data_IF_270398507883
#
_entry.id   IF_270398507883
#
_cell.length_a   1.000
_cell.length_b   1.000
_cell.length_c   1.000
_cell.angle_alpha   90.00
_cell.angle_beta   90.00
_cell.angle_gamma   90.00
#
_symmetry.space_group_name_H-M   'P 1'
#
loop_
_entity.id
_entity.type
_entity.pdbx_description
1 polymer ?
#
# COMPACT_ATOMS: atom_id res chain seq x y z
N UNK A 1 -5.65 26.87 -4.40
CA UNK A 1 -4.89 26.05 -3.22
C UNK A 1 -3.92 26.96 -3.74
N UNK A 2 -2.93 27.55 -3.04
CA UNK A 2 -1.80 28.67 -3.45
C UNK A 2 -0.77 27.57 -4.18
N UNK A 3 -0.47 28.16 -5.87
CA UNK A 3 0.91 27.25 -6.27
C UNK A 3 1.92 26.55 -4.91
N UNK A 4 2.30 27.69 -4.56
CA UNK A 4 3.84 27.11 -3.38
C UNK A 4 3.13 25.98 -2.55
N UNK A 5 2.12 26.25 -2.30
CA UNK A 5 1.33 24.99 -1.27
C UNK A 5 1.15 23.49 -2.32
N UNK A 6 0.88 23.70 -3.29
CA UNK A 6 0.97 22.48 -4.07
C UNK A 6 2.30 22.11 -4.52
N UNK A 7 3.81 22.43 -4.56
CA UNK A 7 4.82 22.64 -4.65
C UNK A 7 5.62 22.02 -3.55
N UNK A 8 4.96 22.46 -1.92
CA UNK A 8 5.62 21.90 -1.13
C UNK A 8 4.63 20.67 -1.14
N UNK A 9 3.58 20.38 -0.97
CA UNK A 9 2.84 19.10 -0.95
C UNK A 9 3.23 18.06 -1.60
N UNK A 10 3.97 18.51 -2.61
CA UNK A 10 4.61 17.36 -4.22
C UNK A 10 6.01 16.89 -3.92
N UNK A 11 6.78 17.85 -3.30
CA UNK A 11 8.04 17.58 -2.27
C UNK A 11 8.23 16.68 -1.23
N UNK A 12 6.99 16.98 -0.17
CA UNK A 12 6.98 16.20 0.54
C UNK A 12 6.83 14.54 0.32
N UNK A 13 5.75 14.87 -0.61
CA UNK A 13 4.96 12.94 -1.00
C UNK A 13 6.44 12.36 -1.60
N UNK A 14 7.26 12.96 -2.77
CA UNK A 14 8.43 12.40 -3.20
C UNK A 14 9.30 12.32 -1.91
N UNK A 15 9.42 13.12 -1.02
CA UNK A 15 10.62 12.70 0.02
C UNK A 15 9.73 11.66 1.27
N UNK A 16 8.82 11.42 1.27
CA UNK A 16 8.29 10.57 1.70
C UNK A 16 8.34 8.85 1.25
N UNK A 17 8.16 9.08 -0.48
CA UNK A 17 8.20 8.04 -1.30
C UNK A 17 10.08 7.60 -0.66
N UNK A 18 10.90 8.29 -1.25
CA UNK A 18 12.23 8.48 -1.22
C UNK A 18 12.71 8.04 0.23
N UNK A 19 12.72 8.23 1.18
CA UNK A 19 12.80 7.69 2.49
C UNK A 19 12.33 6.77 2.73
N UNK A 20 11.25 6.24 2.34
CA UNK A 20 10.74 4.89 2.22
C UNK A 20 11.71 3.90 1.92
N UNK A 21 11.70 4.39 0.47
CA UNK A 21 12.86 3.50 -0.25
C UNK A 21 14.05 3.27 0.19
N UNK A 22 14.68 4.46 0.60
CA UNK A 22 16.39 4.49 0.78
C UNK A 22 16.33 3.88 2.45
N UNK A 23 15.66 4.02 3.30
CA UNK A 23 15.42 3.32 4.65
C UNK A 23 15.64 1.98 4.77
N UNK A 24 13.93 1.60 4.05
CA UNK A 24 13.65 -0.02 3.42
C UNK A 24 14.57 -0.69 2.58
N UNK A 25 15.42 -0.10 1.57
CA UNK A 25 16.64 -0.78 0.93
C UNK A 25 17.32 -1.20 1.72
N UNK A 26 18.45 0.08 2.33
CA UNK A 26 19.55 0.22 3.25
C UNK A 26 19.89 -1.16 4.44
N UNK A 27 18.57 -1.03 4.94
CA UNK A 27 18.17 -2.38 6.23
C UNK A 27 18.03 -3.88 5.20
N UNK A 28 17.41 -3.68 4.22
CA UNK A 28 17.28 -4.66 3.48
C UNK A 28 18.61 -5.63 2.70
N UNK A 29 19.38 -4.35 2.40
CA UNK A 29 20.65 -4.47 1.68
C UNK A 29 21.67 -5.37 2.96
N UNK A 30 21.60 -4.49 4.06
CA UNK A 30 22.59 -4.72 4.96
C UNK A 30 22.52 -6.75 5.78
N UNK A 31 20.60 -6.53 5.74
CA UNK A 31 20.23 -7.99 5.96
C UNK A 31 20.63 -9.07 5.22
N UNK A 32 20.62 -8.51 3.82
CA UNK A 32 21.76 -9.34 2.64
C UNK A 32 22.80 -9.58 3.12
N UNK A 33 23.39 -8.69 3.29
CA UNK A 33 24.88 -8.92 3.52
C UNK A 33 25.31 -9.60 5.05
N UNK A 34 24.54 -9.47 5.97
CA UNK A 34 24.89 -9.51 6.81
C UNK A 34 24.29 -11.27 7.62
N UNK A 35 23.41 -11.97 6.90
CA UNK A 35 22.56 -12.80 6.95
C UNK A 35 23.10 -13.70 6.83
N UNK A 36 24.29 -14.33 5.79
CA UNK A 36 25.10 -15.44 6.04
C UNK A 36 25.84 -15.59 7.32
N UNK A 37 26.51 -14.92 8.18
CA UNK A 37 27.18 -15.39 9.60
C UNK A 37 26.19 -14.42 10.71
N UNK A 38 25.18 -13.77 10.45
CA UNK A 38 24.10 -13.12 11.71
C UNK A 38 22.43 -13.92 11.35
N UNK A 39 22.79 -14.12 13.00
CA UNK A 39 20.77 -14.22 12.90
C UNK A 39 20.85 -15.76 12.93
N UNK A 40 21.30 -16.64 13.62
CA UNK A 40 21.10 -18.00 14.30
C UNK A 40 20.35 -18.73 13.55
N UNK A 41 19.46 -19.62 13.68
CA UNK A 41 18.15 -20.13 12.99
C UNK A 41 17.84 -19.52 11.39
N UNK A 42 17.72 -18.07 11.32
CA UNK A 42 17.39 -17.21 10.21
C UNK A 42 19.03 -17.10 9.03
N UNK A 43 20.11 -17.59 9.45
CA UNK A 43 20.94 -17.80 9.38
C UNK A 43 21.25 -18.38 7.73
N UNK A 44 22.00 -17.92 6.31
CA UNK A 44 22.19 -18.57 5.19
C UNK A 44 22.75 -19.99 5.76
N UNK A 45 23.56 -19.89 6.79
CA UNK A 45 24.36 -21.12 6.70
C UNK A 45 23.83 -22.26 7.55
N UNK A 46 22.35 -21.95 8.03
CA UNK A 46 21.37 -22.85 8.86
C UNK A 46 21.20 -23.81 7.56
N UNK A 47 21.24 -23.65 7.04
CA UNK A 47 20.72 -25.10 5.57
C UNK A 47 19.13 -25.16 5.34
N UNK A 48 18.37 -24.26 5.82
CA UNK A 48 17.38 -24.43 6.31
C UNK A 48 16.63 -24.09 4.74
N UNK A 49 16.19 -24.75 3.77
CA UNK A 49 15.26 -24.17 2.80
C UNK A 49 14.09 -23.01 2.76
N UNK A 50 14.17 -22.51 3.77
CA UNK A 50 13.42 -21.92 3.63
C UNK A 50 14.41 -20.44 3.56
N UNK A 51 15.62 -20.35 4.39
CA UNK A 51 16.39 -19.33 4.22
C UNK A 51 16.90 -18.82 2.96
N UNK A 52 17.04 -19.49 2.17
CA UNK A 52 17.11 -19.71 0.25
C UNK A 52 16.30 -19.35 -0.40
N UNK A 53 14.96 -19.07 0.01
CA UNK A 53 14.23 -18.55 -0.57
C UNK A 53 13.72 -17.15 -0.03
N UNK A 54 13.93 -16.56 1.16
CA UNK A 54 13.97 -15.78 1.85
C UNK A 54 14.61 -14.74 0.95
N UNK A 55 16.02 -14.91 1.36
CA UNK A 55 17.05 -14.71 0.74
C UNK A 55 16.99 -13.94 -0.78
N UNK A 56 17.12 -15.36 -1.25
CA UNK A 56 16.32 -15.06 -2.97
C UNK A 56 15.36 -13.93 -3.64
N UNK A 57 14.31 -13.80 -2.46
CA UNK A 57 13.00 -12.86 -2.95
C UNK A 57 14.13 -11.80 -2.60
N UNK A 58 14.51 -11.47 -1.28
CA UNK A 58 15.01 -10.49 -1.05
C UNK A 58 16.26 -9.62 -1.92
N UNK A 59 17.17 -10.64 -2.21
CA UNK A 59 18.38 -9.77 -2.99
C UNK A 59 17.78 -9.26 -4.42
N UNK A 60 16.47 -10.83 -4.96
CA UNK A 60 15.53 -10.22 -6.41
C UNK A 60 14.94 -8.71 -6.05
N UNK A 61 14.09 -8.57 -5.22
CA UNK A 61 13.49 -7.36 -4.79
C UNK A 61 14.25 -6.22 -4.63
N UNK A 62 15.67 -6.05 -4.30
CA UNK A 62 16.90 -5.53 -4.06
C UNK A 62 17.39 -5.19 -5.42
N UNK A 63 17.33 -5.93 -6.31
CA UNK A 63 18.04 -5.83 -7.94
C UNK A 63 17.58 -5.28 -8.46
N UNK A 64 16.15 -5.70 -8.81
CA UNK A 64 14.45 -4.69 -9.33
C UNK A 64 14.45 -3.39 -8.62
N UNK A 65 14.24 -3.07 -7.28
CA UNK A 65 14.09 -2.11 -6.79
C UNK A 65 15.41 -1.46 -7.30
N UNK A 66 16.57 -1.51 -7.14
CA UNK A 66 17.45 -0.83 -7.75
C UNK A 66 17.65 0.06 -9.00
N UNK A 67 17.20 -1.13 -10.21
CA UNK A 67 16.93 -0.44 -11.46
C UNK A 67 15.83 0.44 -11.74
N UNK A 68 14.43 0.05 -10.76
CA UNK A 68 13.88 1.54 -10.64
C UNK A 68 13.76 2.29 -9.97
N UNK A 69 14.49 2.74 -8.80
CA UNK A 69 15.07 4.02 -7.71
C UNK A 69 16.41 4.67 -8.69
N UNK A 70 17.35 4.27 -9.12
CA UNK A 70 18.21 4.77 -9.86
C UNK A 70 17.30 5.79 -11.13
N UNK A 71 16.28 4.54 -11.67
CA UNK A 71 15.75 5.59 -13.07
C UNK A 71 14.76 6.64 -12.61
N UNK A 72 13.82 6.35 -11.71
CA UNK A 72 13.64 7.57 -10.55
C UNK A 72 14.12 8.94 -10.33
N UNK A 73 15.44 7.99 -9.45
CA UNK A 73 15.97 9.87 -8.93
C UNK A 73 16.48 10.20 -10.54
N UNK A 74 16.99 9.46 -10.95
CA UNK A 74 17.73 10.36 -12.50
C UNK A 74 17.00 11.07 -12.94
N UNK A 75 15.37 10.78 -13.20
CA UNK A 75 14.04 11.61 -13.60
C UNK A 75 14.02 12.68 -12.96
N UNK A 76 14.06 12.77 -11.24
CA UNK A 76 13.59 13.75 -10.52
C UNK A 76 14.98 14.63 -10.93
N UNK A 77 15.78 14.67 -10.41
CA UNK A 77 17.29 14.94 -10.81
C UNK A 77 17.43 16.02 -11.68
N UNK A 78 16.93 15.26 -13.28
CA UNK A 78 16.24 16.16 -14.06
C UNK A 78 15.72 17.10 -13.94
N UNK A 79 14.79 16.95 -13.89
CA UNK A 79 13.84 17.70 -13.29
C UNK A 79 14.33 18.92 -12.49
N UNK A 80 14.46 18.92 -11.57
CA UNK A 80 15.25 19.79 -10.80
C UNK A 80 16.22 20.50 -11.15
N UNK A 81 17.08 20.19 -12.40
CA UNK A 81 18.30 20.47 -13.12
C UNK A 81 17.44 21.71 -14.11
N UNK A 82 16.82 20.99 -14.78
CA UNK A 82 16.07 21.97 -15.93
C UNK A 82 14.83 23.11 -15.96
N UNK A 83 14.76 23.01 -14.00
CA UNK A 83 14.07 24.30 -13.28
C UNK A 83 12.32 23.79 -13.91
N UNK A 84 11.73 22.41 -14.54
CA UNK A 84 10.60 21.93 -14.43
C UNK A 84 10.26 21.43 -13.26
N UNK A 85 9.11 21.98 -12.84
CA UNK A 85 8.14 21.33 -11.58
C UNK A 85 8.20 19.65 -11.99
N UNK A 86 8.84 18.59 -11.17
CA UNK A 86 8.49 17.16 -11.22
C UNK A 86 7.49 17.19 -10.53
N UNK A 87 5.76 16.77 -11.49
CA UNK A 87 4.56 16.19 -10.89
C UNK A 87 5.04 14.97 -10.33
N UNK A 88 4.25 14.53 -9.35
CA UNK A 88 4.05 13.15 -8.77
C UNK A 88 3.32 12.39 -9.17
N UNK A 89 2.32 12.89 -9.63
CA UNK A 89 1.35 12.60 -10.21
C UNK A 89 1.26 11.40 -11.59
N UNK A 90 1.88 12.25 -12.30
CA UNK A 90 2.59 12.30 -13.80
C UNK A 90 3.16 10.78 -13.66
N UNK A 91 3.98 10.39 -12.69
CA UNK A 91 5.10 9.07 -12.29
C UNK A 91 4.66 8.44 -10.93
N UNK A 92 3.33 8.68 -10.80
CA UNK A 92 2.91 8.13 -9.69
C UNK A 92 2.76 6.46 -9.58
N UNK A 93 2.88 5.67 -10.54
CA UNK A 93 2.78 4.77 -10.76
C UNK A 93 4.56 4.06 -10.75
N UNK A 94 5.18 4.39 -11.47
CA UNK A 94 7.04 4.53 -11.13
C UNK A 94 7.23 4.15 -9.82
N UNK A 95 6.53 5.42 -8.70
CA UNK A 95 6.93 5.42 -7.44
C UNK A 95 6.12 4.58 -6.68
N UNK A 96 4.84 4.09 -7.15
CA UNK A 96 4.13 3.15 -6.54
C UNK A 96 4.86 1.42 -6.60
N UNK A 97 5.26 1.10 -7.86
CA UNK A 97 5.78 -0.08 -8.02
C UNK A 97 7.18 -0.19 -7.65
N UNK A 98 7.78 0.60 -7.38
CA UNK A 98 9.17 0.94 -7.08
C UNK A 98 8.99 0.07 -5.38
N UNK A 99 8.32 1.55 -4.80
CA UNK A 99 7.59 0.93 -3.41
C UNK A 99 7.25 -0.56 -2.87
N UNK A 100 6.42 -1.54 -3.83
CA UNK A 100 5.63 -2.31 -3.70
C UNK A 100 6.72 -3.39 -4.43
N UNK A 101 7.91 -3.12 -5.28
CA UNK A 101 8.74 -4.13 -5.43
C UNK A 101 9.82 -4.57 -4.31
N UNK A 102 9.84 -3.07 -3.72
CA UNK A 102 10.96 -3.50 -2.41
C UNK A 102 10.31 -4.23 -1.30
N UNK A 103 8.83 -3.62 -1.09
CA UNK A 103 8.05 -4.20 -0.01
C UNK A 103 8.21 -5.90 -0.45
N UNK A 104 8.34 -6.50 -1.54
CA UNK A 104 8.31 -7.91 -1.48
C UNK A 104 9.87 -8.62 -0.30
N UNK A 105 10.73 -7.82 -0.65
CA UNK A 105 11.66 -8.10 0.06
C UNK A 105 11.50 -7.73 1.86
N UNK A 106 10.84 -6.77 2.19
CA UNK A 106 10.21 -5.86 3.79
C UNK A 106 9.33 -7.16 4.24
N UNK A 107 8.36 -8.50 3.25
CA UNK A 107 8.40 -9.33 4.12
C UNK A 107 8.42 -10.58 4.09
N UNK A 108 9.72 -10.96 4.08
CA UNK A 108 10.90 -11.68 4.34
C UNK A 108 11.77 -11.47 5.22
N UNK A 109 11.29 -12.34 6.07
CA UNK A 109 12.35 -12.61 7.82
C UNK A 109 13.55 -13.08 6.99
N UNK A 110 14.71 -12.40 7.32
CA UNK A 110 16.10 -12.57 7.36
C UNK A 110 16.72 -12.79 8.10
N UNK A 111 18.19 -13.14 8.57
CA UNK A 111 18.98 -13.22 9.60
C UNK A 111 18.81 -11.94 10.40
N UNK A 112 19.29 -10.89 9.64
CA UNK A 112 19.22 -9.52 10.37
C UNK A 112 18.35 -8.69 9.84
N UNK A 113 17.12 -8.77 9.89
CA UNK A 113 15.81 -8.15 9.79
C UNK A 113 15.81 -7.26 10.81
N UNK A 114 15.96 -5.93 10.99
CA UNK A 114 15.51 -5.17 11.85
C UNK A 114 14.05 -4.42 11.89
N UNK A 115 13.22 -5.31 12.02
CA UNK A 115 11.73 -4.84 12.14
C UNK A 115 11.94 -3.54 12.41
N UNK A 116 11.78 -2.60 13.31
CA UNK A 116 11.57 -1.31 13.95
C UNK A 116 12.44 -0.30 12.90
N UNK A 117 13.44 -0.32 12.17
CA UNK A 117 13.68 0.10 10.92
C UNK A 117 12.89 -0.09 10.08
N UNK A 118 12.09 -0.71 9.58
CA UNK A 118 11.03 -1.23 8.65
C UNK A 118 9.74 -0.33 8.86
N UNK A 119 9.41 -0.74 10.86
CA UNK A 119 8.06 0.03 10.81
C UNK A 119 8.61 1.74 10.36
N UNK A 120 9.83 2.14 10.65
CA UNK A 120 10.06 3.75 10.55
C UNK A 120 9.85 3.82 8.91
N UNK A 121 10.52 3.31 8.29
CA UNK A 121 10.15 3.48 6.54
C UNK A 121 8.78 3.10 6.24
N UNK A 122 8.47 2.44 6.36
CA UNK A 122 6.75 2.25 6.72
C UNK A 122 5.89 4.15 7.02
N UNK A 123 6.40 4.34 7.70
CA UNK A 123 6.35 5.53 8.50
C UNK A 123 6.16 6.73 7.79
N UNK A 124 7.25 6.91 6.70
CA UNK A 124 7.61 8.19 5.91
C UNK A 124 6.87 7.61 4.73
N UNK A 125 6.51 6.33 4.48
CA UNK A 125 4.86 5.80 3.22
C UNK A 125 3.62 6.56 3.59
N UNK A 126 3.20 6.30 4.61
CA UNK A 126 2.01 6.39 5.26
C UNK A 126 1.75 8.07 5.72
N UNK A 127 2.99 8.65 5.58
CA UNK A 127 3.33 10.35 6.00
C UNK A 127 2.67 10.73 4.25
N UNK A 128 3.33 10.31 3.31
CA UNK A 128 2.99 10.48 2.01
C UNK A 128 1.55 10.54 1.52
N UNK A 129 1.07 9.46 2.25
CA UNK A 129 -0.28 9.65 1.63
C UNK A 129 -1.15 10.69 2.76
N UNK A 130 -0.75 10.79 4.08
CA UNK A 130 -1.14 12.02 4.48
C UNK A 130 -1.35 13.26 4.28
N UNK A 131 -0.31 13.14 4.03
CA UNK A 131 0.34 14.51 2.61
C UNK A 131 -1.06 14.65 1.24
N UNK A 132 -0.77 13.68 0.64
CA UNK A 132 -1.93 13.52 -0.59
C UNK A 132 -3.19 12.97 0.10
N UNK A 133 -3.71 13.02 1.60
CA UNK A 133 -5.31 13.12 1.76
C UNK A 133 -4.93 14.95 1.97
N UNK A 134 -4.41 15.60 2.70
CA UNK A 134 -3.83 17.07 2.72
C UNK A 134 -4.47 17.73 1.90
N UNK A 135 -3.67 17.67 0.53
CA UNK A 135 -4.25 18.23 -0.64
C UNK A 135 -5.22 18.11 -0.78
N UNK A 136 -5.74 16.62 -1.27
CA UNK A 136 -7.25 16.00 -1.45
C UNK A 136 -8.36 16.89 -0.71
N UNK A 137 -7.88 17.21 0.59
CA UNK A 137 -9.05 17.82 1.78
C UNK A 137 -9.00 19.74 1.48
N UNK A 138 -7.94 20.04 0.84
CA UNK A 138 -7.85 21.48 0.66
C UNK A 138 -7.99 21.83 -1.33
N UNK A 139 -8.57 20.87 -2.34
CA UNK A 139 -8.98 21.03 -3.33
C UNK A 139 -10.57 20.68 -3.21
N UNK A 140 -11.02 21.23 -2.18
CA UNK A 140 -12.39 20.41 -1.83
C UNK A 140 -13.40 19.09 -2.15
N UNK A 141 -12.24 18.23 -2.26
CA UNK A 141 -12.68 16.58 -2.76
C UNK A 141 -13.46 16.25 -1.14
N UNK A 142 -14.14 15.49 -1.15
CA UNK A 142 -14.58 14.71 0.16
C UNK A 142 -13.62 14.02 0.85
N UNK A 143 -13.49 14.94 2.47
CA UNK A 143 -12.56 14.76 2.88
C UNK A 143 -12.80 13.69 3.67
N UNK A 144 -14.06 13.37 3.86
CA UNK A 144 -14.60 11.78 4.51
C UNK A 144 -13.57 10.79 3.92
N UNK A 145 -13.80 10.78 2.37
CA UNK A 145 -13.32 9.69 1.63
C UNK A 145 -11.92 9.55 1.64
N UNK A 146 -11.38 10.53 1.64
CA UNK A 146 -9.87 10.53 1.90
C UNK A 146 -9.21 10.01 2.52
N UNK A 147 -9.59 10.69 3.90
CA UNK A 147 -9.57 10.49 4.88
C UNK A 147 -9.39 8.34 5.22
N UNK A 148 -10.87 8.06 5.44
CA UNK A 148 -10.80 6.90 5.66
C UNK A 148 -10.24 5.98 4.50
N UNK A 149 -10.10 6.39 2.70
CA UNK A 149 -8.82 5.81 2.31
C UNK A 149 -7.48 5.41 3.06
N UNK A 150 -6.95 6.53 3.07
CA UNK A 150 -5.43 6.30 4.27
C UNK A 150 -5.54 5.46 5.28
N UNK A 151 -6.61 5.57 6.15
CA UNK A 151 -7.09 4.58 7.26
C UNK A 151 -7.09 3.08 6.72
N UNK A 152 -8.22 2.89 5.76
CA UNK A 152 -8.07 1.46 5.31
C UNK A 152 -6.95 1.14 4.62
N UNK A 153 -6.18 1.74 3.57
CA UNK A 153 -4.78 1.01 3.16
C UNK A 153 -3.87 1.27 4.12
N UNK A 154 -3.90 1.83 5.32
CA UNK A 154 -2.23 1.59 6.06
C UNK A 154 -2.98 0.23 6.80
N UNK A 155 -3.98 0.09 7.20
CA UNK A 155 -4.44 -1.19 8.20
C UNK A 155 -4.55 -2.06 6.95
N UNK A 156 -4.91 -2.17 6.14
CA UNK A 156 -4.84 -3.18 4.94
C UNK A 156 -2.84 -3.49 4.59
N UNK A 157 -2.34 -2.95 4.44
CA UNK A 157 -0.77 -3.29 4.20
C UNK A 157 -0.43 -3.56 5.83
N UNK A 158 -0.41 -3.00 7.16
CA UNK A 158 -0.80 -4.13 8.37
C UNK A 158 -0.65 -5.22 8.55
N UNK A 159 -2.19 -5.84 7.67
CA UNK A 159 -2.25 -7.25 7.68
C UNK A 159 -2.05 -8.12 6.86
N UNK A 160 -1.52 -7.68 6.01
CA UNK A 160 -0.13 -8.47 5.40
C UNK A 160 1.01 -9.48 6.03
N UNK A 161 0.79 -10.78 5.83
CA UNK A 161 1.39 -11.52 6.79
C UNK A 161 3.32 -11.05 6.50
N UNK A 162 4.29 -11.37 7.41
CA UNK A 162 5.56 -11.54 6.82
C UNK A 162 5.84 -12.98 7.36
N UNK A 163 6.75 -12.83 6.09
CA UNK A 163 6.96 -14.48 6.08
C UNK A 163 7.94 -14.75 6.76
N UNK A 164 7.77 -16.13 7.89
CA UNK A 164 8.75 -16.25 9.44
C UNK A 164 9.12 -17.84 8.97
N UNK A 165 10.42 -18.29 9.61
CA UNK A 165 10.99 -18.96 9.73
C UNK A 165 9.83 -19.86 10.69
N UNK A 166 9.83 -21.28 10.85
CA UNK A 166 8.55 -22.13 11.33
C UNK A 166 9.00 -23.40 11.78
N UNK A 167 8.55 -24.03 13.32
CA UNK A 167 9.08 -24.76 14.05
C UNK A 167 8.22 -25.85 13.95
N UNK A 168 7.04 -25.61 13.03
CA UNK A 168 5.82 -26.62 13.21
C UNK A 168 5.81 -27.96 12.62
N UNK A 169 5.55 -28.88 13.63
CA UNK A 169 4.99 -30.11 12.94
C UNK A 169 5.69 -30.48 11.57
N UNK A 170 6.02 -31.28 10.82
CA UNK A 170 6.30 -31.37 9.44
C UNK A 170 4.99 -31.25 8.50
N UNK A 171 3.84 -31.79 9.01
CA UNK A 171 2.77 -31.56 8.12
C UNK A 171 1.84 -30.53 8.12
N UNK A 172 2.17 -29.73 9.35
CA UNK A 172 1.63 -28.11 8.78
C UNK A 172 2.74 -27.40 8.71
N UNK A 173 3.98 -27.73 8.49
CA UNK A 173 5.00 -26.76 8.01
C UNK A 173 4.68 -26.50 6.77
N UNK A 174 4.38 -27.28 5.49
CA UNK A 174 4.36 -27.32 4.15
C UNK A 174 3.09 -26.24 3.96
N UNK A 175 1.55 -26.44 4.73
CA UNK A 175 0.64 -25.28 4.02
C UNK A 175 0.92 -24.18 4.25
N UNK A 176 1.43 -24.22 6.11
CA UNK A 176 2.06 -22.84 6.58
C UNK A 176 2.57 -21.89 5.65
N UNK A 177 4.21 -22.16 5.03
CA UNK A 177 4.81 -21.54 4.13
C UNK A 177 3.88 -20.93 2.53
N UNK A 178 3.31 -22.41 2.39
CA UNK A 178 2.60 -22.19 1.19
C UNK A 178 1.73 -20.71 1.55
N UNK A 179 0.84 -20.80 2.49
CA UNK A 179 -0.04 -19.64 2.69
C UNK A 179 0.41 -18.41 3.01
N UNK A 180 1.80 -18.29 3.50
CA UNK A 180 2.22 -16.91 4.00
C UNK A 180 2.81 -16.57 2.34
N UNK A 181 3.44 -17.52 1.96
CA UNK A 181 4.24 -16.96 0.52
C UNK A 181 2.92 -16.91 -0.69
N UNK A 182 2.00 -17.17 -0.65
CA UNK A 182 0.72 -16.65 -1.16
C UNK A 182 -0.03 -15.50 -0.66
N UNK A 183 -0.09 -15.67 0.83
CA UNK A 183 -0.61 -14.17 0.81
C UNK A 183 0.43 -12.75 0.96
N UNK A 184 1.58 -13.19 0.66
CA UNK A 184 2.58 -12.21 0.49
C UNK A 184 1.94 -11.76 -1.34
N UNK A 185 2.15 -12.51 -1.97
CA UNK A 185 2.84 -12.71 -3.39
C UNK A 185 1.25 -12.08 -4.01
N UNK A 186 0.04 -12.29 -3.49
CA UNK A 186 -1.30 -11.71 -3.90
C UNK A 186 -1.14 -9.99 -2.68
N UNK A 187 -1.38 -10.13 -1.37
CA UNK A 187 -1.79 -9.20 -1.16
C UNK A 187 -0.81 -8.34 -1.37
N UNK A 188 0.70 -8.29 -1.75
CA UNK A 188 1.87 -6.96 -1.48
C UNK A 188 1.49 -6.02 -3.24
N UNK A 189 0.70 -7.08 -4.41
CA UNK A 189 0.65 -6.20 -5.43
C UNK A 189 -0.70 -5.36 -5.10
N UNK A 190 -1.42 -6.07 -4.62
CA UNK A 190 -2.78 -5.55 -4.19
C UNK A 190 -2.85 -4.17 -3.33
N UNK A 191 -1.82 -4.38 -2.40
CA UNK A 191 -1.44 -3.18 -1.62
C UNK A 191 -0.91 -1.77 -2.54
N UNK A 192 -0.09 -1.95 -3.74
CA UNK A 192 0.96 -1.56 -4.45
C UNK A 192 -0.21 -0.59 -5.60
N UNK A 193 -1.47 -1.62 -6.19
CA UNK A 193 -2.62 -1.20 -6.66
C UNK A 193 -3.41 -0.10 -6.10
N UNK A 194 -3.75 -0.95 -4.87
CA UNK A 194 -4.66 0.53 -4.27
C UNK A 194 -3.55 1.94 -3.69
N UNK A 195 -2.85 2.00 -3.39
CA UNK A 195 -1.55 2.95 -3.24
C UNK A 195 -1.66 3.55 -4.28
N UNK A 196 -1.02 2.86 -5.82
CA UNK A 196 -1.34 4.06 -7.08
C UNK A 196 -2.40 4.69 -7.07
N UNK A 197 -3.49 3.78 -7.08
CA UNK A 197 -5.25 4.24 -7.46
C UNK A 197 -5.40 5.74 -6.19
N UNK A 198 -5.23 5.00 -4.98
CA UNK A 198 -4.93 6.67 -3.62
C UNK A 198 -4.13 7.40 -4.23
N UNK A 199 -3.19 7.67 -4.97
CA UNK A 199 -2.16 8.32 -5.38
C UNK A 199 -2.57 9.00 -6.10
N UNK A 200 -3.28 8.78 -7.38
CA UNK A 200 -3.63 9.27 -8.54
C UNK A 200 -5.38 9.98 -8.35
N UNK A 201 -5.68 9.40 -7.20
CA UNK A 201 -7.68 9.74 -7.22
C UNK A 201 -7.73 10.53 -5.58
N UNK A 202 -6.60 10.29 -4.80
CA UNK A 202 -7.11 10.31 -3.58
C UNK A 202 -8.61 9.45 -2.82
N UNK A 203 -8.35 8.22 -3.21
CA UNK A 203 -9.25 7.08 -3.04
C UNK A 203 -9.19 6.01 -3.04
N UNK A 204 -9.47 4.90 -2.10
CA UNK A 204 -9.18 3.84 -2.21
C UNK A 204 -9.62 2.62 -2.79
N UNK A 205 -9.56 1.42 -3.43
CA UNK A 205 -10.36 0.93 -3.59
C UNK A 205 -11.84 -0.06 -2.61
N UNK A 206 -12.08 0.18 -2.51
CA UNK A 206 -13.43 -0.51 -1.73
C UNK A 206 -14.34 -1.90 -2.20
N UNK A 207 -13.87 -2.09 -3.65
CA UNK A 207 -14.39 -3.28 -3.69
C UNK A 207 -14.29 -4.40 -2.50
N UNK A 208 -15.58 -5.43 -2.60
CA UNK A 208 -15.10 -6.34 -1.78
C UNK A 208 -14.37 -7.81 -1.86
N UNK A 209 -13.53 -7.52 -3.48
CA UNK A 209 -12.45 -8.99 -3.48
C UNK A 209 -11.16 -8.83 -2.54
N UNK A 210 -10.33 -7.34 -2.55
CA UNK A 210 -9.90 -7.01 -1.86
C UNK A 210 -9.17 -7.20 0.07
N UNK A 211 -10.74 -6.87 0.66
CA UNK A 211 -10.63 -7.21 1.81
C UNK A 211 -11.33 -8.95 2.21
N UNK A 212 -12.05 -9.29 1.14
CA UNK A 212 -12.30 -10.39 1.28
C UNK A 212 -10.72 -11.48 0.79
N UNK A 213 -10.13 -11.22 -0.24
CA UNK A 213 -8.55 -12.05 -0.39
C UNK A 213 -7.56 -12.23 0.98
N UNK A 214 -7.54 -10.40 1.52
CA UNK A 214 -7.32 -10.67 2.47
C UNK A 214 -7.31 -11.60 3.82
N UNK A 215 -8.62 -11.29 4.29
CA UNK A 215 -9.33 -11.70 5.20
C UNK A 215 -8.90 -14.05 4.87
N UNK A 216 -9.26 -14.00 3.81
CA UNK A 216 -8.73 -15.37 3.74
C UNK A 216 -7.76 -15.77 3.67
N UNK A 217 -6.20 -14.96 3.07
CA UNK A 217 -5.04 -15.43 2.74
C UNK A 217 -4.17 -15.34 4.10
N UNK A 218 -4.35 -14.19 4.72
CA UNK A 218 -3.87 -13.37 6.49
C UNK A 218 -4.53 -14.17 7.51
N UNK A 219 -6.09 -15.13 7.16
CA UNK A 219 -6.59 -15.45 8.12
C UNK A 219 -6.55 -17.14 8.05
N UNK A 220 -5.71 -17.55 6.61
CA UNK A 220 -5.12 -18.64 6.53
C UNK A 220 -3.78 -18.65 7.27
N UNK A 221 -3.20 -18.27 7.32
CA UNK A 221 -1.56 -18.01 8.20
C UNK A 221 -1.83 -17.83 9.77
N UNK A 222 -2.57 -17.17 10.28
CA UNK A 222 -2.86 -17.07 11.03
C UNK A 222 -3.93 -17.77 11.81
N UNK A 223 -4.80 -18.68 11.22
CA UNK A 223 -5.20 -19.87 11.51
C UNK A 223 -4.37 -21.68 11.67
N UNK A 224 -3.29 -21.43 10.67
CA UNK A 224 -2.32 -21.85 10.73
C UNK A 224 -1.48 -22.16 11.70
N UNK A 225 -0.77 -20.82 12.17
CA UNK A 225 -0.03 -20.96 13.18
C UNK A 225 -0.83 -20.83 15.13
N UNK A 226 -1.94 -21.00 14.88
CA UNK A 226 -2.84 -21.24 16.06
C UNK A 226 -1.95 -22.15 17.03
N UNK A 227 -1.39 -23.23 16.36
CA UNK A 227 -0.97 -24.16 17.32
C UNK A 227 0.57 -24.25 18.14
N UNK A 228 0.66 -22.81 17.42
CA UNK A 228 2.28 -22.54 18.23
C UNK A 228 2.41 -21.50 19.11
N UNK A 229 2.31 -19.98 17.95
CA UNK A 229 2.34 -18.47 18.65
C UNK A 229 1.52 -18.02 17.45
N UNK A 230 0.26 -17.32 17.93
CA UNK A 230 -0.64 -16.81 16.59
C UNK A 230 0.08 -15.04 16.84
N UNK A 231 0.20 -14.70 15.68
CA UNK A 231 0.49 -13.55 15.22
C UNK A 231 -0.83 -11.92 15.18
N UNK A 232 -0.72 -11.72 16.75
CA UNK A 232 -1.60 -11.26 16.83
C UNK A 232 -1.62 -10.17 16.07
N UNK A 233 -0.58 -9.24 16.14
CA UNK A 233 -0.33 -8.25 15.31
C UNK A 233 -1.09 -8.39 13.81
N UNK A 234 -1.15 -9.42 13.02
CA UNK A 234 -1.67 -9.46 11.98
C UNK A 234 -3.37 -9.92 12.09
N UNK A 235 -3.27 -10.51 13.01
CA UNK A 235 -4.99 -10.76 13.52
C UNK A 235 -5.64 -9.78 13.54
N UNK A 236 -4.83 -8.39 14.99
CA UNK A 236 -5.65 -7.70 15.00
C UNK A 236 -6.15 -6.40 13.51
N UNK A 237 -4.81 -5.73 13.06
CA UNK A 237 -5.07 -5.32 11.60
C UNK A 237 -5.89 -5.68 10.77
N UNK A 238 -6.07 -7.24 10.28
CA UNK A 238 -6.91 -7.69 9.29
C UNK A 238 -8.12 -7.64 9.94
N UNK A 239 -8.73 -8.05 11.39
CA UNK A 239 -9.96 -7.32 12.16
C UNK A 239 -10.87 -5.81 11.77
N UNK A 240 -9.44 -5.13 12.23
CA UNK A 240 -9.59 -3.87 11.97
C UNK A 240 -9.95 -3.40 10.51
N UNK A 241 -9.23 -3.83 9.85
CA UNK A 241 -9.33 -3.50 8.22
C UNK A 241 -10.66 -4.00 7.55
N UNK A 242 -11.28 -5.10 8.10
CA UNK A 242 -12.78 -5.72 8.11
C UNK A 242 -13.58 -4.70 8.36
N UNK A 243 -13.47 -4.28 9.74
CA UNK A 243 -14.56 -3.22 10.75
C UNK A 243 -14.30 -1.84 9.80
N UNK A 244 -13.32 -1.59 9.25
CA UNK A 244 -13.03 -0.36 8.53
C UNK A 244 -13.92 -0.26 6.99
N UNK A 245 -13.50 -1.64 6.55
CA UNK A 245 -14.47 -1.97 5.24
C UNK A 245 -15.72 -1.71 5.49
N UNK A 246 -16.06 -2.65 6.37
CA UNK A 246 -17.95 -2.55 6.60
C UNK A 246 -18.41 -1.37 7.06
N UNK A 247 -17.44 -0.72 7.57
CA UNK A 247 -18.05 0.79 7.99
C UNK A 247 -18.00 1.58 6.89
N UNK A 248 -17.10 1.90 5.78
CA UNK A 248 -16.96 2.43 4.91
C UNK A 248 -18.16 2.21 3.74
N UNK A 249 -18.25 0.73 3.28
CA UNK A 249 -19.68 0.78 2.95
C UNK A 249 -20.90 1.31 2.63
N UNK A 250 -21.22 1.51 3.79
CA UNK A 250 -22.58 2.96 4.32
C UNK A 250 -22.80 4.13 4.09
N UNK A 251 -21.07 4.65 4.04
CA UNK A 251 -21.11 5.94 3.60
C UNK A 251 -20.59 6.28 2.32
N UNK A 252 -19.80 5.12 1.31
CA UNK A 252 -20.01 5.00 -0.18
C UNK A 252 -21.46 5.32 -0.67
N UNK A 253 -22.16 4.04 -0.16
CA UNK A 253 -23.79 4.08 -0.51
C UNK A 253 -23.93 5.17 -0.69
N UNK A 254 -24.74 5.66 0.65
CA UNK A 254 -25.23 6.95 0.89
C UNK A 254 -24.64 8.33 -0.09
N UNK A 255 -23.62 8.20 -0.42
CA UNK A 255 -22.68 9.34 -1.20
C UNK A 255 -23.47 8.55 -2.43
N UNK A 256 -23.09 7.76 -3.29
CA UNK A 256 -23.31 7.12 -4.76
C UNK A 256 -24.95 7.60 -4.59
N UNK A 257 -25.81 7.25 -4.18
CA UNK A 257 -27.45 7.55 -4.02
C UNK A 257 -27.96 8.94 -4.07
N UNK A 258 -26.92 10.08 -3.51
CA UNK A 258 -27.24 11.32 -3.35
C UNK A 258 -26.79 12.48 -4.86
N UNK A 259 -25.35 11.68 -5.51
CA UNK A 259 -25.04 12.24 -6.03
C UNK A 259 -26.22 11.48 -7.80
N UNK A 260 -26.34 10.43 -7.58
CA UNK A 260 -27.93 10.08 -8.12
C UNK A 260 -29.42 10.65 -8.15
N UNK A 261 -29.41 11.39 -7.13
CA UNK A 261 -30.58 12.30 -6.76
C UNK A 261 -30.09 13.26 -6.93
N UNK A 262 -29.06 13.80 -7.17
CA UNK A 262 -29.05 15.14 -8.00
C UNK A 262 -28.92 15.29 -9.39
N UNK A 263 -28.08 14.44 -10.12
CA UNK A 263 -28.35 13.99 -11.60
C UNK A 263 -30.10 13.40 -12.18
N UNK A 264 -30.75 12.96 -10.60
CA UNK A 264 -32.15 13.43 -11.52
C UNK A 264 -32.51 14.21 -11.22
N UNK A 265 -32.59 15.16 -10.79
CA UNK A 265 -33.43 16.30 -10.19
C UNK A 265 -32.84 17.27 -11.74
N UNK A 266 -31.78 17.38 -12.34
CA UNK A 266 -31.03 18.10 -13.00
C UNK A 266 -31.70 18.43 -14.38
N UNK A 267 -32.12 16.73 -14.04
CA UNK A 267 -32.84 16.17 -15.77
C UNK A 267 -34.23 16.47 -16.45
N UNK A 268 -34.87 16.13 -14.78
CA UNK A 268 -35.86 17.11 -14.21
C UNK A 268 -36.58 18.37 -15.08
N UNK A 269 -35.09 19.42 -14.32
CA UNK A 269 -35.38 20.49 -14.29
C UNK A 269 -35.17 21.13 -15.75
N UNK A 270 -34.55 20.71 -16.50
CA UNK A 270 -34.63 20.47 -17.83
C UNK A 270 -35.46 20.65 -18.68
N UNK A 271 -36.09 19.42 -18.82
CA UNK A 271 -37.27 18.89 -19.09
C UNK A 271 -38.26 19.95 -18.77
N UNK A 272 -38.81 20.80 -17.33
CA UNK A 272 -39.40 21.44 -17.61
C UNK A 272 -39.13 22.93 -18.02
N UNK A 273 -37.65 23.62 -18.00
CA UNK A 273 -37.36 24.89 -19.34
C UNK A 273 -37.90 24.83 -20.51
N UNK A 274 -38.04 23.27 -20.86
CA UNK A 274 -37.83 23.09 -22.40
C UNK A 274 -39.56 23.02 -22.79
N UNK A 275 -40.50 22.89 -21.60
CA UNK A 275 -41.40 23.37 -21.88
C UNK A 275 -42.25 24.42 -21.77
N UNK A 276 -41.49 25.25 -21.47
CA UNK A 276 -42.29 26.19 -20.38
C UNK A 276 -41.72 27.34 -21.92
N UNK A 277 -40.22 27.38 -22.23
CA UNK A 277 -40.41 28.02 -23.80
C UNK A 277 -40.90 27.60 -25.51
N UNK A 278 -41.66 26.21 -24.53
CA UNK A 278 -42.53 26.28 -25.88
C UNK A 278 -43.54 26.45 -26.02
N UNK A 279 -44.45 27.08 -25.38
CA UNK A 279 -45.91 27.53 -24.28
C UNK A 279 -45.69 29.34 -24.47
N UNK A 280 -44.75 29.93 -24.75
CA UNK A 280 -44.33 31.46 -24.89
C UNK A 280 -44.20 31.99 -26.36
N UNK A 281 -44.44 30.55 -27.57
CA UNK A 281 -43.94 30.86 -28.98
C UNK A 281 -45.29 30.47 -29.54
N UNK A 282 -46.75 30.00 -29.36
CA UNK A 282 -47.62 30.21 -29.44
C UNK A 282 -48.51 31.05 -29.61
#
# INVERSE_FOLDING_TARGET
MTEKRKRILNLLTIAGFSLYFIILFSERLAAVILSPTHGAEYALNAKLTFNYIAYAVTALSLAAGSVLFVRLFVMVGRSLRGGKEYLFEEHAKEWCVAATVLLFGGMMHTGFTLAGVQFVSYGFLIGAMIVKCVACCMSGEDKTVAILSVIYITLFSMSIPVCYISFMRLALRVPFFISEFLAVLLLVPAFGWQLLRYMRRGVADFTPVIPCAMALLSGAVVALQWTEDVNLFVLIFAVLTLVCYCASVPILRKRLSHTGSLLSKNKEGSMQEEQTEGEEQK
#
